data_IF_619253624669
#
_entry.id   IF_619253624669
#
_cell.length_a   1.000
_cell.length_b   1.000
_cell.length_c   1.000
_cell.angle_alpha   90.00
_cell.angle_beta   90.00
_cell.angle_gamma   90.00
#
_symmetry.space_group_name_H-M   'P 1'
#
loop_
_entity.id
_entity.type
_entity.pdbx_description
1 polymer ?
#
# COMPACT_ATOMS: atom_id res chain seq x y z
N UNK A 1 5.51 -5.33 -13.39
CA UNK A 1 6.62 -6.32 -13.90
C UNK A 1 5.47 -7.66 -13.12
N UNK A 2 5.51 -8.72 -13.78
CA UNK A 2 4.61 -9.84 -13.07
C UNK A 2 5.57 -10.60 -12.12
N UNK A 3 4.61 -11.01 -11.16
CA UNK A 3 4.39 -11.30 -9.85
C UNK A 3 5.06 -12.74 -9.83
N UNK A 4 6.44 -13.32 -9.38
CA UNK A 4 6.60 -13.99 -9.05
C UNK A 4 5.30 -15.30 -8.03
N UNK A 5 4.92 -16.59 -8.22
CA UNK A 5 4.53 -17.24 -7.06
C UNK A 5 4.98 -17.78 -6.73
N UNK A 6 5.43 -18.44 -5.27
CA UNK A 6 6.12 -19.82 -4.92
C UNK A 6 5.16 -19.95 -4.46
N UNK A 7 5.03 -21.67 -5.24
CA UNK A 7 4.04 -22.72 -5.12
C UNK A 7 3.84 -23.28 -3.64
N UNK A 8 3.35 -23.30 -2.37
CA UNK A 8 2.72 -24.29 -1.76
C UNK A 8 1.50 -23.56 -1.11
N UNK A 9 0.38 -23.54 -2.19
CA UNK A 9 -0.77 -23.89 -1.83
C UNK A 9 -1.67 -24.67 -0.78
N UNK A 10 -1.81 -25.20 0.73
CA UNK A 10 -2.55 -25.78 1.28
C UNK A 10 -1.92 -25.53 2.90
N UNK A 11 -0.98 -24.66 3.24
CA UNK A 11 -1.11 -24.30 4.79
C UNK A 11 -1.41 -22.93 4.98
N UNK A 12 -2.37 -22.30 6.01
CA UNK A 12 -2.24 -20.90 6.66
C UNK A 12 -0.96 -20.03 6.65
N UNK A 13 -1.13 -19.54 5.11
CA UNK A 13 -0.08 -18.16 4.95
C UNK A 13 0.01 -16.99 4.75
N UNK A 14 0.01 -16.28 5.94
CA UNK A 14 -0.10 -14.65 5.50
C UNK A 14 1.18 -14.02 5.04
N UNK A 15 0.67 -13.27 4.58
CA UNK A 15 1.68 -12.59 3.48
C UNK A 15 1.90 -10.99 4.01
N UNK A 16 2.98 -11.10 4.38
CA UNK A 16 3.55 -9.67 4.76
C UNK A 16 3.82 -8.61 3.47
N UNK A 17 3.34 -7.54 3.01
CA UNK A 17 3.29 -6.77 2.16
C UNK A 17 3.54 -5.15 2.17
N UNK A 18 4.18 -4.71 1.20
CA UNK A 18 3.74 -3.17 1.48
C UNK A 18 3.32 -2.71 -0.09
N UNK A 19 2.56 -1.15 -0.29
CA UNK A 19 2.29 -1.28 -1.62
C UNK A 19 3.12 0.20 -2.08
N UNK A 20 3.67 0.27 -3.43
CA UNK A 20 4.31 1.51 -3.47
C UNK A 20 3.96 2.07 -4.81
N UNK A 21 3.85 3.27 -4.56
CA UNK A 21 3.24 4.65 -5.97
C UNK A 21 4.50 4.14 -6.74
N UNK A 22 3.98 4.24 -8.47
CA UNK A 22 5.00 3.89 -9.03
C UNK A 22 5.19 4.97 -9.80
N UNK A 23 4.87 6.10 -9.36
CA UNK A 23 4.87 7.45 -9.76
C UNK A 23 6.41 7.77 -9.16
N UNK A 24 6.66 7.77 -7.82
CA UNK A 24 7.13 8.27 -6.95
C UNK A 24 8.40 7.08 -6.42
N UNK A 25 8.52 5.86 -6.62
CA UNK A 25 8.43 4.60 -6.19
C UNK A 25 8.46 4.58 -4.21
N UNK A 26 7.81 5.16 -4.08
CA UNK A 26 7.54 5.41 -2.53
C UNK A 26 6.55 4.58 -1.75
N UNK A 27 6.80 3.73 -0.52
CA UNK A 27 6.37 3.19 0.23
C UNK A 27 5.10 3.77 0.44
N UNK A 28 3.65 3.65 0.48
CA UNK A 28 2.60 4.51 0.92
C UNK A 28 1.87 3.46 1.55
N UNK A 29 1.91 2.20 1.98
CA UNK A 29 1.20 1.15 3.21
C UNK A 29 1.32 0.31 3.36
N UNK A 30 1.86 -0.59 4.52
CA UNK A 30 2.35 -1.53 4.96
C UNK A 30 0.82 -2.80 5.39
N UNK A 31 0.94 -3.88 5.07
CA UNK A 31 -0.67 -4.93 4.98
C UNK A 31 0.81 -6.22 5.25
N UNK A 32 -0.63 -7.21 5.68
CA UNK A 32 -0.49 -8.78 5.93
C UNK A 32 -1.89 -9.07 5.19
N UNK A 33 -1.82 -10.64 4.67
CA UNK A 33 -3.11 -11.01 4.31
C UNK A 33 -2.59 -12.31 3.65
N UNK A 34 -3.48 -13.46 3.69
CA UNK A 34 -3.85 -14.50 3.74
C UNK A 34 -3.95 -14.71 1.77
N UNK A 35 -4.24 -13.83 0.61
CA UNK A 35 -4.54 -13.92 -0.39
C UNK A 35 -4.15 -12.68 -0.94
N UNK A 36 -2.94 -12.48 -1.26
CA UNK A 36 -2.43 -11.15 -2.11
C UNK A 36 -2.75 -10.48 -2.90
N UNK A 37 -3.58 -11.53 -3.87
CA UNK A 37 -4.40 -11.17 -5.26
C UNK A 37 -5.73 -10.27 -4.89
N UNK A 38 -6.51 -11.37 -4.05
CA UNK A 38 -7.80 -10.69 -3.47
C UNK A 38 -7.41 -9.17 -3.23
N UNK A 39 -6.18 -9.62 -2.23
CA UNK A 39 -6.12 -8.16 -1.45
C UNK A 39 -5.60 -6.82 -2.18
N UNK A 40 -4.72 -6.99 -3.57
CA UNK A 40 -4.46 -6.07 -4.06
C UNK A 40 -6.30 -5.84 -5.12
N UNK A 41 -7.24 -6.91 -5.53
CA UNK A 41 -8.03 -6.16 -5.99
C UNK A 41 -8.87 -5.50 -4.86
N UNK A 42 -9.07 -5.31 -3.73
CA UNK A 42 -9.60 -5.12 -2.39
C UNK A 42 -9.23 -3.31 -2.20
N UNK A 43 -7.95 -3.22 -2.43
CA UNK A 43 -7.56 -1.77 -2.67
C UNK A 43 -8.27 -1.01 -3.74
N UNK A 44 -8.87 -1.60 -5.10
CA UNK A 44 -9.15 -1.00 -5.73
C UNK A 44 -10.91 -0.75 -5.65
N UNK A 45 -11.66 -1.16 -4.47
CA UNK A 45 -12.82 -0.97 -4.37
C UNK A 45 -13.48 0.11 -4.04
N UNK A 46 -14.17 0.95 -4.17
CA UNK A 46 -14.74 1.96 -3.57
C UNK A 46 -15.36 1.92 -2.29
N UNK A 47 -15.29 2.87 -1.42
CA UNK A 47 -16.09 3.06 0.23
C UNK A 47 -15.22 2.17 1.50
N UNK A 48 -13.89 2.75 1.55
CA UNK A 48 -13.53 2.68 3.24
C UNK A 48 -13.96 3.19 4.12
N UNK A 49 -14.09 2.61 5.10
CA UNK A 49 -14.85 3.12 6.31
C UNK A 49 -14.09 3.66 7.82
N UNK A 50 -12.09 4.03 6.64
CA UNK A 50 -11.56 4.83 7.92
C UNK A 50 -11.16 5.67 7.26
N UNK A 51 -10.54 6.75 8.16
CA UNK A 51 -9.74 8.09 7.60
C UNK A 51 -8.11 7.61 6.29
N UNK A 52 -7.54 6.18 7.09
CA UNK A 52 -6.60 6.02 6.35
C UNK A 52 -7.13 5.00 4.87
N UNK A 53 -8.01 4.52 5.13
CA UNK A 53 -8.68 3.78 4.20
C UNK A 53 -9.07 4.67 2.67
N UNK A 54 -9.92 6.08 3.27
CA UNK A 54 -9.99 6.92 2.76
C UNK A 54 -8.56 7.72 1.84
N UNK A 55 -7.49 7.78 2.70
CA UNK A 55 -6.55 8.57 1.94
C UNK A 55 -5.62 7.75 1.16
N UNK A 56 -5.61 6.11 1.55
CA UNK A 56 -5.19 5.18 0.49
C UNK A 56 -6.06 5.13 -1.03
N UNK A 57 -7.21 4.73 -0.66
CA UNK A 57 -8.37 5.06 -2.29
C UNK A 57 -7.86 6.76 -2.86
N UNK A 58 -8.00 7.62 -2.51
CA UNK A 58 -7.70 8.47 -2.95
C UNK A 58 -6.56 8.36 -3.78
N UNK A 59 -5.40 8.34 -3.37
CA UNK A 59 -4.24 8.33 -3.28
C UNK A 59 -4.04 7.05 -4.63
N UNK A 60 -4.31 6.03 -4.72
CA UNK A 60 -4.72 5.00 -5.57
C UNK A 60 -5.35 5.45 -7.01
N UNK A 61 -6.78 6.45 -6.51
CA UNK A 61 -7.36 6.60 -7.73
C UNK A 61 -6.85 8.46 -8.19
N UNK A 62 -5.85 8.90 -7.91
CA UNK A 62 -5.21 10.07 -8.33
C UNK A 62 -3.95 9.34 -9.45
N UNK A 63 -3.24 8.66 -8.44
CA UNK A 63 -2.35 7.65 -9.66
C UNK A 63 -3.15 7.04 -10.98
N UNK A 64 -4.97 6.62 -10.71
CA UNK A 64 -5.09 5.83 -12.43
C UNK A 64 -5.10 7.11 -13.27
N UNK A 65 -5.88 8.30 -12.74
CA UNK A 65 -6.27 9.70 -13.44
C UNK A 65 -4.90 9.58 -14.04
N UNK A 66 -3.82 9.77 -13.24
CA UNK A 66 -2.35 10.41 -13.79
C UNK A 66 -1.80 9.64 -15.13
N UNK A 67 -2.31 7.85 -14.97
CA UNK A 67 -1.75 6.72 -15.94
C UNK A 67 -0.62 6.39 -15.18
N UNK A 68 -0.65 6.45 -14.20
CA UNK A 68 0.35 5.70 -12.90
C UNK A 68 -0.43 4.49 -12.21
N UNK A 69 0.58 3.18 -11.47
CA UNK A 69 -0.51 2.84 -10.78
C UNK A 69 0.08 2.28 -9.50
N UNK A 70 0.10 1.21 -8.41
CA UNK A 70 0.74 1.08 -7.65
C UNK A 70 1.00 -0.25 -7.34
N UNK A 71 1.89 -0.92 -7.29
CA UNK A 71 2.61 -2.26 -6.83
C UNK A 71 2.57 -2.60 -5.58
N UNK A 72 2.54 -4.44 -5.54
CA UNK A 72 1.91 -4.99 -3.79
C UNK A 72 3.33 -5.39 -4.00
N UNK A 73 4.27 -5.32 -3.23
CA UNK A 73 5.69 -5.80 -2.99
C UNK A 73 5.74 -7.27 -1.37
N UNK A 74 5.28 -8.18 -1.84
CA UNK A 74 5.27 -9.34 -0.93
C UNK A 74 7.10 -9.39 -0.02
N UNK A 75 7.26 -9.39 1.50
CA UNK A 75 8.41 -9.81 1.57
C UNK A 75 8.82 -10.88 2.32
N UNK A 76 7.41 -11.43 2.94
CA UNK A 76 7.50 -12.94 4.45
C UNK A 76 6.65 -13.18 3.68
N UNK A 77 6.61 -14.64 3.90
CA UNK A 77 5.38 -15.08 4.17
C UNK A 77 5.45 -15.39 5.81
N UNK A 78 4.37 -15.95 6.23
CA UNK A 78 4.04 -16.30 8.09
C UNK A 78 3.11 -17.56 8.04
N UNK A 79 3.51 -18.68 9.09
CA UNK A 79 2.45 -19.75 8.77
C UNK A 79 1.38 -18.93 9.75
N UNK A 80 1.61 -18.23 10.65
CA UNK A 80 0.41 -17.85 11.94
C UNK A 80 0.29 -16.47 12.19
N UNK A 81 -1.07 -15.98 11.74
CA UNK A 81 -1.41 -14.53 11.65
C UNK A 81 -1.10 -13.76 12.70
N UNK A 82 -1.00 -14.10 13.99
CA UNK A 82 -0.03 -13.30 14.84
C UNK A 82 0.94 -13.09 14.61
N UNK A 83 1.83 -13.57 13.84
CA UNK A 83 3.42 -13.33 13.59
C UNK A 83 3.26 -12.39 12.59
N UNK A 84 2.57 -12.86 11.25
CA UNK A 84 2.26 -11.35 10.71
C UNK A 84 1.69 -10.08 10.94
N UNK A 85 0.67 -10.24 11.89
CA UNK A 85 0.97 -9.06 12.33
C UNK A 85 1.59 -8.27 13.53
N UNK A 86 2.23 -9.38 14.42
CA UNK A 86 3.56 -8.58 15.05
C UNK A 86 4.50 -8.26 14.18
N UNK A 87 4.96 -8.29 12.71
CA UNK A 87 5.72 -8.23 11.95
C UNK A 87 5.27 -6.46 11.17
N UNK A 88 4.03 -7.10 10.98
CA UNK A 88 3.32 -5.61 10.25
C UNK A 88 3.45 -4.62 11.10
N UNK A 89 3.20 -4.57 12.50
CA UNK A 89 2.99 -3.74 13.73
C UNK A 89 4.60 -3.10 13.25
N UNK A 90 5.54 -4.09 13.57
CA UNK A 90 7.42 -3.61 13.56
C UNK A 90 7.70 -2.96 12.35
N UNK A 91 6.63 -3.46 11.34
CA UNK A 91 7.62 -2.53 9.94
C UNK A 91 7.09 -0.90 9.32
N UNK A 92 5.58 -1.36 9.94
CA UNK A 92 4.92 0.11 10.56
C UNK A 92 5.38 1.39 11.37
N UNK A 93 6.20 0.60 12.09
CA UNK A 93 6.95 1.83 13.06
C UNK A 93 8.46 1.79 12.83
N UNK A 94 8.79 1.04 11.76
CA UNK A 94 10.27 1.37 11.05
C UNK A 94 10.26 2.17 10.28
N UNK A 95 9.01 1.80 9.31
CA UNK A 95 8.82 3.32 8.21
C UNK A 95 8.46 4.62 8.67
N UNK A 96 7.78 4.32 9.71
CA UNK A 96 7.47 5.87 10.45
C UNK A 96 8.52 6.42 11.12
N UNK A 97 9.30 5.71 11.48
CA UNK A 97 11.21 6.35 11.85
C UNK A 97 11.95 6.67 11.48
N UNK A 98 12.31 5.86 9.94
CA UNK A 98 12.70 6.38 8.77
C UNK A 98 12.12 7.77 8.19
N UNK A 99 10.96 8.35 8.30
CA UNK A 99 10.23 9.19 7.75
C UNK A 99 9.53 8.82 6.55
N UNK A 100 9.07 7.59 6.48
CA UNK A 100 8.14 7.38 5.20
C UNK A 100 6.98 7.77 5.42
N UNK A 101 6.73 8.11 3.72
CA UNK A 101 4.93 8.81 3.91
C UNK A 101 4.25 7.87 3.76
N UNK A 102 4.14 6.46 4.93
CA UNK A 102 2.96 5.72 5.27
C UNK A 102 1.60 6.14 5.20
N UNK A 103 0.07 5.94 4.74
CA UNK A 103 -0.60 5.71 4.75
C UNK A 103 -1.37 4.24 5.81
N UNK A 104 -0.67 4.18 7.13
CA UNK A 104 -1.34 3.04 8.11
C UNK A 104 -1.76 3.86 9.50
N UNK A 105 -2.13 3.33 10.14
CA UNK A 105 -2.78 3.50 11.39
C UNK A 105 -1.22 4.11 12.21
N UNK A 106 -1.72 4.82 13.30
CA UNK A 106 -2.32 6.10 13.30
C UNK A 106 -2.56 7.56 12.29
N UNK A 107 -3.24 7.95 12.00
CA UNK A 107 -4.00 8.77 11.51
C UNK A 107 -3.19 10.48 11.30
N UNK A 108 -2.11 10.14 12.33
CA UNK A 108 -1.39 11.42 12.71
C UNK A 108 -0.82 11.75 11.09
N UNK A 109 -1.28 12.85 10.98
CA UNK A 109 -0.60 13.42 9.69
C UNK A 109 -0.99 13.14 8.19
N UNK A 110 -2.00 12.16 8.27
CA UNK A 110 -2.26 11.33 6.87
C UNK A 110 -2.49 12.43 5.74
N UNK A 111 -3.12 13.56 6.12
CA UNK A 111 -3.17 14.12 4.85
C UNK A 111 -1.93 14.90 3.88
N UNK A 112 -1.05 15.04 5.26
CA UNK A 112 -0.03 15.42 4.65
C UNK A 112 0.86 14.65 3.66
N UNK A 113 1.06 13.25 4.77
CA UNK A 113 1.72 12.29 3.82
C UNK A 113 1.25 12.02 2.84
N UNK A 114 -0.36 12.23 2.81
CA UNK A 114 -0.86 11.69 1.06
C UNK A 114 -0.58 13.19 0.06
N UNK A 115 -0.62 14.28 0.18
CA UNK A 115 0.37 15.21 -0.09
C UNK A 115 1.29 15.24 -0.61
N UNK A 116 2.43 14.53 0.07
CA UNK A 116 4.04 13.99 -0.24
C UNK A 116 3.51 12.89 -1.53
N UNK A 117 2.62 12.57 -1.40
CA UNK A 117 2.83 11.08 -2.76
C UNK A 117 1.81 11.99 -3.68
N UNK A 118 0.87 12.87 -4.11
CA UNK A 118 -0.08 13.22 -4.50
C UNK A 118 0.81 14.31 -5.68
N UNK A 119 1.76 15.63 -4.63
CA UNK A 119 2.58 16.07 -5.46
C UNK A 119 3.64 15.71 -6.56
N UNK A 120 4.17 13.99 -6.64
CA UNK A 120 4.74 14.40 -7.63
C UNK A 120 3.72 13.76 -9.01
N UNK A 121 2.23 13.94 -9.01
CA UNK A 121 1.75 13.55 -10.10
C UNK A 121 1.70 14.57 -10.90
N UNK A 122 1.77 14.48 -12.46
CA UNK A 122 1.52 15.37 -13.56
C UNK A 122 0.46 16.00 -13.14
N UNK A 123 0.27 17.63 -13.17
CA UNK A 123 -0.98 18.19 -12.67
C UNK A 123 -2.36 17.73 -14.14
N UNK A 124 -3.25 17.43 -13.87
CA UNK A 124 -4.07 17.31 -15.13
C UNK A 124 -3.87 18.69 -16.19
N UNK A 125 -3.73 19.73 -15.54
CA UNK A 125 -3.44 21.12 -16.77
C UNK A 125 -2.51 21.15 -17.61
N UNK A 126 -1.07 19.99 -17.03
CA UNK A 126 0.21 19.99 -17.76
C UNK A 126 -0.11 18.62 -18.87
N UNK A 127 -0.93 17.97 -18.75
CA UNK A 127 -1.07 16.67 -19.31
C UNK A 127 -1.72 16.99 -20.80
N UNK A 128 -2.29 18.03 -20.67
CA UNK A 128 -3.01 18.71 -22.24
C UNK A 128 -2.71 19.85 -23.02
N UNK A 129 -1.55 20.15 -22.94
CA UNK A 129 -0.57 21.11 -23.61
C UNK A 129 0.29 20.73 -24.84
#
# INVERSE_FOLDING_TARGET
MPVMFMPESGRNRYYLYHLINTANELPFYVGYTSDPYGRYRTHLKKNPGTLEGAARFRLISALADAGFGFELVVHHSFRYRGDAMRRESAMIKEMLLSGAAILNYPAKDIYQKLGKHLACLPRTKDLFR
#
